data_IF_824913295656
#
_entry.id   IF_824913295656
#
_cell.length_a   1.000
_cell.length_b   1.000
_cell.length_c   1.000
_cell.angle_alpha   90.00
_cell.angle_beta   90.00
_cell.angle_gamma   90.00
#
_symmetry.space_group_name_H-M   'P 1'
#
loop_
_entity.id
_entity.type
_entity.pdbx_description
1 polymer ?
#
# COMPACT_ATOMS: atom_id res chain seq x y z
N UNK A 1 -15.77 14.15 -32.13
CA UNK A 1 -17.36 14.22 -33.08
C UNK A 1 -17.20 12.43 -33.66
N UNK A 2 -16.73 11.59 -33.08
CA UNK A 2 -16.53 10.40 -33.73
C UNK A 2 -17.04 9.35 -33.15
N UNK A 3 -17.52 9.42 -32.23
CA UNK A 3 -17.90 8.44 -30.81
C UNK A 3 -19.16 8.16 -30.97
N UNK A 4 -19.97 9.36 -31.32
CA UNK A 4 -21.49 9.05 -31.40
C UNK A 4 -22.04 7.95 -31.92
N UNK A 5 -21.25 7.45 -33.03
CA UNK A 5 -21.59 6.55 -34.20
C UNK A 5 -21.64 4.94 -33.73
N UNK A 6 -21.37 4.63 -32.68
CA UNK A 6 -21.48 3.20 -32.30
C UNK A 6 -22.18 2.52 -31.07
N UNK A 7 -22.98 3.67 -30.51
CA UNK A 7 -23.69 3.43 -29.84
C UNK A 7 -25.52 2.97 -30.96
N UNK A 8 -25.40 3.76 -31.61
CA UNK A 8 -26.62 3.43 -32.40
C UNK A 8 -26.62 1.95 -33.32
N UNK A 9 -25.99 1.22 -33.73
CA UNK A 9 -26.36 -0.53 -34.09
C UNK A 9 -26.67 -0.59 -33.51
N UNK A 10 -26.60 -1.00 -31.82
CA UNK A 10 -27.56 -2.11 -31.46
C UNK A 10 -28.71 -1.88 -31.11
N UNK A 11 -29.50 -1.02 -31.72
CA UNK A 11 -30.84 -0.85 -31.02
C UNK A 11 -32.16 -0.70 -32.01
N UNK A 12 -31.72 -1.45 -32.91
CA UNK A 12 -32.73 -1.52 -34.50
C UNK A 12 -32.82 -2.98 -34.95
N UNK A 13 -33.84 -3.93 -34.15
CA UNK A 13 -34.26 -5.30 -34.32
C UNK A 13 -35.28 -5.84 -33.51
N UNK A 14 -36.14 -5.17 -33.24
CA UNK A 14 -37.53 -6.17 -32.87
C UNK A 14 -38.67 -5.79 -33.52
N UNK A 15 -38.84 -6.47 -34.32
CA UNK A 15 -39.72 -6.50 -34.89
C UNK A 15 -41.03 -7.01 -33.87
N UNK A 16 -42.03 -5.91 -33.51
CA UNK A 16 -43.41 -6.33 -33.29
C UNK A 16 -44.21 -7.38 -33.66
N UNK A 17 -44.02 -8.53 -33.73
CA UNK A 17 -45.03 -9.99 -33.81
C UNK A 17 -46.23 -9.67 -32.90
N UNK A 18 -47.63 -8.82 -33.49
CA UNK A 18 -48.55 -9.19 -33.13
C UNK A 18 -49.03 -10.42 -32.94
N UNK A 19 -49.06 -11.32 -31.66
CA UNK A 19 -49.31 -12.10 -31.01
C UNK A 19 -51.39 -11.83 -31.18
N UNK A 20 -52.25 -12.67 -31.91
CA UNK A 20 -53.57 -12.53 -31.78
C UNK A 20 -54.07 -13.42 -30.34
N UNK A 21 -54.75 -12.49 -29.73
CA UNK A 21 -55.76 -12.91 -28.19
C UNK A 21 -56.30 -14.14 -28.51
N UNK A 22 -56.53 -14.82 -29.21
CA UNK A 22 -57.69 -15.75 -29.48
C UNK A 22 -56.80 -17.26 -28.27
N UNK A 23 -55.37 -17.54 -28.72
CA UNK A 23 -54.94 -18.70 -27.65
C UNK A 23 -54.52 -18.64 -26.26
N UNK A 24 -55.03 -17.51 -25.69
CA UNK A 24 -54.87 -17.31 -24.21
C UNK A 24 -55.85 -18.24 -23.02
N UNK A 25 -56.95 -18.34 -24.25
CA UNK A 25 -57.86 -19.30 -23.31
C UNK A 25 -57.89 -20.59 -23.17
N UNK A 26 -56.92 -20.83 -24.05
CA UNK A 26 -56.53 -22.33 -24.25
C UNK A 26 -55.84 -23.49 -23.21
N UNK A 27 -54.27 -21.79 -22.98
CA UNK A 27 -53.47 -22.11 -22.16
C UNK A 27 -53.54 -22.21 -20.46
N UNK A 28 -54.73 -21.31 -20.53
CA UNK A 28 -55.30 -21.48 -19.40
C UNK A 28 -56.20 -22.54 -18.63
N UNK A 29 -56.87 -23.07 -19.41
CA UNK A 29 -57.88 -24.36 -19.12
C UNK A 29 -56.76 -25.87 -19.01
N UNK A 30 -55.88 -25.55 -19.47
CA UNK A 30 -54.63 -26.64 -19.34
C UNK A 30 -53.84 -26.36 -18.02
N UNK A 31 -53.61 -25.39 -17.47
CA UNK A 31 -52.83 -24.77 -16.52
C UNK A 31 -53.99 -25.31 -15.41
N UNK A 32 -55.10 -24.82 -15.13
CA UNK A 32 -55.83 -25.63 -14.09
C UNK A 32 -56.22 -26.71 -14.03
N UNK A 33 -56.62 -27.77 -15.22
CA UNK A 33 -56.40 -29.24 -14.91
C UNK A 33 -54.90 -29.94 -14.62
N UNK A 34 -54.20 -29.21 -14.29
CA UNK A 34 -52.68 -29.42 -13.63
C UNK A 34 -52.68 -29.41 -12.15
N UNK A 35 -53.34 -28.34 -12.24
CA UNK A 35 -53.23 -27.73 -10.78
C UNK A 35 -54.28 -28.46 -9.84
N UNK A 36 -55.20 -29.49 -10.34
CA UNK A 36 -56.27 -30.36 -9.55
C UNK A 36 -55.29 -31.31 -9.56
N UNK A 37 -54.56 -32.05 -10.17
CA UNK A 37 -53.94 -33.64 -9.79
C UNK A 37 -53.03 -33.07 -8.96
N UNK A 38 -52.24 -31.96 -8.64
CA UNK A 38 -51.19 -31.58 -7.76
C UNK A 38 -51.30 -31.30 -6.17
N UNK A 39 -52.81 -31.18 -6.78
CA UNK A 39 -53.53 -30.69 -4.63
C UNK A 39 -53.99 -32.52 -4.38
N UNK A 40 -53.47 -33.34 -5.25
CA UNK A 40 -53.95 -34.77 -4.43
C UNK A 40 -52.56 -35.18 -4.05
N UNK A 41 -51.67 -34.63 -3.75
CA UNK A 41 -50.42 -35.19 -3.46
C UNK A 41 -50.01 -34.47 -2.19
N UNK A 42 -49.60 -35.07 -1.01
CA UNK A 42 -49.59 -34.08 0.65
C UNK A 42 -48.11 -33.14 0.00
N UNK A 43 -48.03 -32.49 -0.57
CA UNK A 43 -46.74 -31.21 -0.22
C UNK A 43 -47.10 -30.71 0.95
N UNK A 44 -46.19 -30.93 1.77
CA UNK A 44 -46.18 -30.01 3.07
C UNK A 44 -45.71 -28.27 2.51
N UNK A 45 -46.95 -27.91 3.75
CA UNK A 45 -46.60 -26.56 3.20
C UNK A 45 -45.74 -25.33 3.03
N UNK A 46 -44.39 -25.93 4.00
CA UNK A 46 -43.24 -25.38 3.80
C UNK A 46 -42.99 -25.04 1.99
N UNK A 47 -42.88 -25.84 0.88
CA UNK A 47 -42.55 -26.22 -0.19
C UNK A 47 -43.29 -25.64 -1.20
N UNK A 48 -45.16 -25.34 -0.68
CA UNK A 48 -46.01 -24.28 -1.53
C UNK A 48 -45.30 -23.27 -2.13
N UNK A 49 -44.73 -22.67 -0.86
CA UNK A 49 -44.03 -21.08 -1.77
C UNK A 49 -43.16 -21.15 -2.25
N UNK A 50 -42.25 -22.67 -2.53
CA UNK A 50 -41.13 -22.64 -3.63
C UNK A 50 -41.40 -22.80 -4.33
N UNK A 51 -42.45 -23.88 -4.94
CA UNK A 51 -43.03 -23.74 -6.25
C UNK A 51 -44.01 -23.35 -6.75
N UNK A 52 -45.19 -22.34 -6.35
CA UNK A 52 -45.40 -20.99 -6.67
C UNK A 52 -44.48 -19.70 -6.54
N UNK A 53 -43.27 -19.54 -6.36
CA UNK A 53 -42.26 -18.67 -6.61
C UNK A 53 -41.42 -19.51 -7.89
N UNK A 54 -41.35 -20.42 -8.43
CA UNK A 54 -40.73 -21.29 -9.23
C UNK A 54 -41.64 -21.10 -10.78
N UNK A 55 -43.05 -20.88 -10.47
CA UNK A 55 -43.79 -21.03 -11.48
C UNK A 55 -43.67 -19.46 -11.37
N UNK A 56 -44.10 -18.56 -11.24
CA UNK A 56 -43.93 -16.91 -11.10
C UNK A 56 -42.71 -17.06 -12.03
N UNK A 57 -41.26 -17.57 -11.50
CA UNK A 57 -40.23 -16.82 -12.34
C UNK A 57 -40.45 -17.53 -13.50
N UNK A 58 -41.04 -18.30 -13.78
CA UNK A 58 -41.40 -19.09 -15.27
C UNK A 58 -41.70 -17.96 -16.02
N UNK A 59 -42.28 -17.01 -15.74
CA UNK A 59 -43.57 -16.36 -16.50
C UNK A 59 -42.81 -14.61 -16.59
N UNK A 60 -41.89 -14.28 -15.51
CA UNK A 60 -41.46 -12.74 -15.60
C UNK A 60 -40.13 -12.74 -14.49
N UNK A 61 -39.19 -14.08 -14.71
CA UNK A 61 -38.51 -13.69 -13.74
C UNK A 61 -37.07 -13.61 -13.82
N UNK A 62 -36.77 -13.49 -14.89
CA UNK A 62 -35.50 -13.15 -15.60
C UNK A 62 -35.01 -11.78 -15.51
N UNK A 63 -35.54 -10.84 -16.20
CA UNK A 63 -35.28 -9.22 -15.64
C UNK A 63 -35.05 -8.49 -14.68
N UNK A 64 -35.65 -9.34 -13.06
CA UNK A 64 -35.48 -8.57 -11.95
C UNK A 64 -34.20 -9.46 -11.50
N UNK A 65 -33.89 -10.04 -11.05
CA UNK A 65 -32.15 -10.68 -10.65
C UNK A 65 -31.02 -9.74 -11.67
N UNK A 66 -31.57 -9.02 -12.79
CA UNK A 66 -30.10 -8.55 -13.42
C UNK A 66 -30.35 -7.03 -12.85
N UNK A 67 -31.38 -6.40 -13.17
CA UNK A 67 -31.39 -5.44 -12.69
C UNK A 67 -31.16 -5.10 -11.21
N UNK A 68 -31.12 -5.90 -10.00
CA UNK A 68 -30.17 -5.47 -8.66
C UNK A 68 -28.87 -5.55 -9.04
N UNK A 69 -28.18 -6.41 -9.86
CA UNK A 69 -27.43 -6.66 -9.66
C UNK A 69 -26.26 -5.93 -10.42
N UNK A 70 -26.49 -5.32 -11.54
CA UNK A 70 -26.49 -3.98 -12.13
C UNK A 70 -26.55 -2.72 -11.18
N UNK A 71 -27.32 -2.61 -10.40
CA UNK A 71 -27.61 -1.36 -9.77
C UNK A 71 -26.18 -0.90 -8.32
N UNK A 72 -26.27 -2.89 -7.92
CA UNK A 72 -25.46 -3.04 -7.03
C UNK A 72 -23.77 -3.03 -7.23
N UNK A 73 -23.30 -2.87 -8.50
CA UNK A 73 -21.83 -3.10 -9.12
C UNK A 73 -21.91 -1.76 -9.75
N UNK A 74 -23.09 -0.93 -10.25
CA UNK A 74 -23.04 0.36 -10.44
C UNK A 74 -22.94 1.58 -9.36
N UNK A 75 -22.97 1.28 -7.76
CA UNK A 75 -23.14 2.15 -6.83
C UNK A 75 -21.92 1.39 -6.31
N UNK A 76 -21.20 0.12 -6.19
CA UNK A 76 -19.84 -0.27 -6.11
C UNK A 76 -18.57 1.05 -6.92
N UNK A 77 -19.17 0.93 -8.14
CA UNK A 77 -18.09 2.23 -8.82
C UNK A 77 -18.16 3.65 -8.75
N UNK A 78 -19.45 3.80 -8.78
CA UNK A 78 -19.84 5.20 -7.85
C UNK A 78 -18.90 5.30 -6.78
N UNK A 79 -19.04 4.60 -5.69
CA UNK A 79 -17.80 5.36 -4.89
C UNK A 79 -16.33 5.33 -4.47
N UNK A 80 -16.27 4.44 -5.86
CA UNK A 80 -14.72 4.77 -5.83
C UNK A 80 -14.05 6.29 -5.33
N UNK A 81 -12.67 6.35 -4.41
CA UNK A 81 -11.78 7.37 -4.39
C UNK A 81 -11.36 7.99 -5.55
N UNK A 82 -10.85 7.07 -6.01
CA UNK A 82 -10.22 7.50 -7.56
C UNK A 82 -11.30 8.21 -7.97
N UNK A 83 -12.36 8.04 -8.58
CA UNK A 83 -13.59 8.97 -8.94
C UNK A 83 -13.51 10.09 -8.11
N UNK A 84 -13.73 10.21 -7.29
CA UNK A 84 -13.77 11.75 -6.25
C UNK A 84 -12.44 12.47 -6.40
N UNK A 85 -11.32 11.61 -6.86
CA UNK A 85 -10.01 12.39 -6.84
C UNK A 85 -9.71 13.29 -8.26
N UNK A 86 -10.29 12.24 -9.50
CA UNK A 86 -10.55 12.90 -10.79
C UNK A 86 -11.15 13.82 -11.01
N UNK A 87 -12.88 13.69 -10.08
CA UNK A 87 -13.99 15.13 -10.46
C UNK A 87 -13.48 16.13 -9.64
N UNK A 88 -12.35 15.78 -8.72
CA UNK A 88 -12.06 17.25 -7.65
C UNK A 88 -10.62 17.80 -8.08
N UNK A 89 -10.08 17.00 -9.14
CA UNK A 89 -8.55 17.53 -9.65
C UNK A 89 -7.88 17.63 -8.66
N UNK A 90 -8.16 16.62 -7.42
CA UNK A 90 -6.96 16.90 -6.72
C UNK A 90 -6.66 15.48 -6.01
N UNK A 91 -5.37 14.99 -5.99
CA UNK A 91 -5.07 14.27 -5.20
C UNK A 91 -4.13 14.69 -3.94
N UNK A 92 -4.64 14.07 -2.40
CA UNK A 92 -3.92 14.53 -1.38
C UNK A 92 -2.77 13.10 -1.00
N UNK A 93 -2.07 12.90 -0.75
CA UNK A 93 -0.92 12.46 -0.62
C UNK A 93 -0.27 12.39 0.76
N UNK A 94 -0.51 11.34 1.72
CA UNK A 94 -0.12 12.05 3.20
C UNK A 94 1.46 10.90 3.32
N UNK A 95 2.21 11.53 4.36
CA UNK A 95 3.67 11.14 4.71
C UNK A 95 4.15 11.79 6.00
N UNK A 96 5.30 10.93 6.44
CA UNK A 96 6.19 11.58 7.46
C UNK A 96 7.39 12.68 6.32
N UNK A 97 7.15 14.12 6.88
CA UNK A 97 8.04 14.90 6.01
C UNK A 97 9.33 15.05 6.44
N UNK A 98 9.49 14.31 7.25
CA UNK A 98 11.26 14.51 7.97
C UNK A 98 11.58 13.30 7.55
N UNK A 99 11.15 12.05 6.78
CA UNK A 99 12.24 11.04 6.94
C UNK A 99 12.96 11.25 5.70
N UNK A 100 13.82 11.63 5.68
CA UNK A 100 14.84 11.88 4.30
C UNK A 100 14.97 9.91 3.64
N UNK A 101 15.20 9.59 2.93
CA UNK A 101 15.57 10.88 1.58
C UNK A 101 13.60 10.53 0.78
N UNK A 102 12.89 10.19 1.57
CA UNK A 102 11.69 9.72 1.00
C UNK A 102 11.04 10.98 0.64
N UNK A 103 11.32 11.84 1.93
CA UNK A 103 10.87 13.28 1.73
C UNK A 103 12.18 14.23 2.64
N UNK A 104 12.45 15.12 1.90
CA UNK A 104 13.57 16.07 2.17
C UNK A 104 13.13 16.87 2.61
N UNK A 105 13.46 17.75 3.40
CA UNK A 105 13.68 18.83 4.51
C UNK A 105 14.56 19.63 3.47
N UNK A 106 13.85 21.23 3.32
CA UNK A 106 14.15 22.31 2.67
C UNK A 106 15.28 21.62 1.76
N UNK A 107 14.53 20.44 1.08
CA UNK A 107 14.75 20.07 -0.47
C UNK A 107 15.63 21.13 -1.47
N UNK A 108 16.68 20.62 -2.12
CA UNK A 108 17.06 21.74 -3.37
C UNK A 108 15.95 21.18 -4.46
N UNK A 109 15.90 22.37 -5.51
CA UNK A 109 15.69 22.04 -6.66
C UNK A 109 15.64 20.60 -7.13
N UNK A 110 14.62 19.82 -7.54
CA UNK A 110 14.30 18.72 -7.82
C UNK A 110 14.93 17.48 -7.62
N UNK A 111 14.57 18.06 -6.64
CA UNK A 111 15.00 16.62 -5.40
C UNK A 111 13.85 16.81 -4.42
N UNK A 112 12.88 16.84 -4.26
CA UNK A 112 11.62 16.65 -3.09
C UNK A 112 12.20 15.79 -2.86
N UNK A 113 12.51 14.38 -2.14
CA UNK A 113 12.61 13.50 -1.67
C UNK A 113 11.78 11.85 -2.68
N UNK A 114 11.59 10.61 -2.62
CA UNK A 114 11.38 9.71 -3.67
C UNK A 114 10.02 9.89 -3.26
N UNK A 115 9.44 9.57 -2.21
CA UNK A 115 7.89 9.58 -2.07
C UNK A 115 7.23 10.65 -2.29
N UNK A 116 7.56 11.75 -2.47
CA UNK A 116 7.27 13.12 -2.83
C UNK A 116 7.06 13.25 -4.37
N UNK A 117 8.07 12.81 -5.15
CA UNK A 117 8.29 12.28 -6.51
C UNK A 117 7.43 11.29 -6.99
N UNK A 118 7.28 10.26 -6.53
CA UNK A 118 6.73 9.24 -6.77
C UNK A 118 4.77 9.74 -6.89
N UNK A 119 4.69 10.01 -5.55
CA UNK A 119 3.14 10.86 -5.59
C UNK A 119 2.62 11.84 -6.32
N UNK A 120 3.83 12.60 -6.93
CA UNK A 120 3.80 13.54 -7.72
C UNK A 120 3.45 13.34 -9.21
N UNK A 121 4.74 11.94 -9.26
CA UNK A 121 4.65 11.54 -10.70
C UNK A 121 2.83 10.96 -11.26
N UNK A 122 2.41 10.10 -9.68
CA UNK A 122 0.76 9.89 -10.00
C UNK A 122 -0.17 10.99 -9.99
N UNK A 123 -0.06 11.81 -9.67
CA UNK A 123 -1.03 13.10 -9.78
C UNK A 123 -0.95 13.52 -11.46
N UNK A 124 0.32 14.05 -11.49
CA UNK A 124 0.55 13.98 -12.97
C UNK A 124 -0.11 13.02 -14.35
N UNK A 125 -0.07 11.73 -13.74
CA UNK A 125 -0.57 10.63 -14.62
C UNK A 125 -2.08 10.91 -14.29
N UNK A 126 -2.71 11.14 -13.22
CA UNK A 126 -4.00 11.27 -13.36
C UNK A 126 -4.62 12.59 -13.69
N UNK A 127 -3.70 13.47 -14.26
CA UNK A 127 -3.96 15.01 -14.57
C UNK A 127 -4.60 15.70 -13.33
N UNK A 128 -4.03 15.58 -12.53
CA UNK A 128 -5.05 15.87 -11.29
C UNK A 128 -3.92 17.08 -10.32
N UNK A 129 -3.98 17.73 -9.42
CA UNK A 129 -3.23 18.48 -8.94
C UNK A 129 -2.67 17.60 -7.58
N UNK A 130 -1.34 17.76 -7.14
CA UNK A 130 -0.30 17.25 -6.19
C UNK A 130 -0.99 18.04 -4.69
N UNK A 131 -1.39 17.04 -3.62
CA UNK A 131 -1.57 18.14 -2.63
C UNK A 131 -0.66 16.85 -1.50
N UNK A 132 0.79 17.77 -0.31
CA UNK A 132 0.97 16.83 0.36
C UNK A 132 -0.26 17.15 1.73
N UNK A 133 -0.09 16.32 2.71
CA UNK A 133 -0.54 16.59 4.10
C UNK A 133 -0.10 15.39 4.69
N UNK A 134 1.00 16.14 5.74
CA UNK A 134 1.92 15.78 6.66
C UNK A 134 1.35 15.46 7.87
N UNK A 135 1.93 14.06 7.85
CA UNK A 135 1.31 13.56 9.20
C UNK A 135 2.33 12.78 9.69
N UNK A 136 3.02 12.86 11.13
CA UNK A 136 4.13 11.73 11.85
C UNK A 136 4.34 10.57 11.69
N UNK A 137 3.05 10.05 11.95
CA UNK A 137 3.17 8.26 12.25
C UNK A 137 1.98 7.67 11.63
N UNK A 138 2.22 6.21 11.14
CA UNK A 138 1.69 5.52 9.94
C UNK A 138 -0.47 5.36 10.84
N UNK A 139 -0.22 5.63 12.21
CA UNK A 139 -1.57 5.65 12.59
C UNK A 139 -2.37 6.96 11.99
N UNK A 140 -1.67 7.82 12.42
CA UNK A 140 -2.24 8.93 11.79
C UNK A 140 -2.29 9.21 10.05
N UNK A 141 -1.86 8.32 9.60
CA UNK A 141 -1.87 8.45 7.98
C UNK A 141 -3.36 7.21 7.74
N UNK A 142 -3.26 6.24 8.54
CA UNK A 142 -4.21 5.39 8.33
C UNK A 142 -6.10 6.09 8.91
N UNK A 143 -5.83 7.27 10.07
CA UNK A 143 -6.97 7.50 10.14
C UNK A 143 -7.07 8.72 9.35
N UNK A 144 -6.02 9.42 8.74
CA UNK A 144 -6.46 10.92 7.74
C UNK A 144 -7.01 9.49 6.14
N UNK A 145 -6.39 9.00 5.87
CA UNK A 145 -7.14 8.05 4.67
C UNK A 145 -8.69 7.90 4.79
N UNK A 146 -8.87 7.61 6.09
CA UNK A 146 -10.10 6.69 6.32
C UNK A 146 -10.96 8.06 6.79
N UNK A 147 -10.65 9.53 6.74
CA UNK A 147 -11.22 10.34 7.38
C UNK A 147 -11.68 11.14 5.61
N UNK A 148 -11.07 10.66 5.21
CA UNK A 148 -10.92 11.30 3.46
C UNK A 148 -9.79 12.82 3.85
N UNK A 149 -9.04 12.67 4.73
CA UNK A 149 -8.17 14.16 4.64
C UNK A 149 -6.96 14.20 3.70
N UNK A 150 -6.59 12.61 3.54
CA UNK A 150 -5.61 12.19 2.05
C UNK A 150 -6.69 10.95 1.81
N UNK A 151 -5.82 11.04 0.38
CA UNK A 151 -6.00 9.91 -0.19
C UNK A 151 -5.66 8.78 -0.47
N UNK A 152 -3.99 8.53 -0.27
CA UNK A 152 -3.24 7.63 -0.23
C UNK A 152 -2.05 7.96 1.00
N UNK A 153 -1.33 7.13 1.39
CA UNK A 153 0.01 7.17 1.60
C UNK A 153 1.38 6.99 1.38
N UNK A 154 2.00 7.44 0.91
CA UNK A 154 3.49 7.21 0.83
C UNK A 154 4.60 8.01 2.07
N UNK A 155 5.50 7.29 2.41
CA UNK A 155 6.72 7.77 3.87
C UNK A 155 7.50 6.30 3.75
N UNK A 156 7.71 5.97 2.50
CA UNK A 156 8.68 4.15 3.35
C UNK A 156 8.08 3.65 3.93
N UNK A 157 7.20 3.45 3.74
CA UNK A 157 5.62 2.90 4.93
C UNK A 157 5.80 1.12 4.50
N UNK A 158 6.79 0.22 5.49
CA UNK A 158 6.66 -1.03 5.42
C UNK A 158 5.03 -1.48 5.45
N UNK A 159 5.01 -2.78 5.11
CA UNK A 159 3.48 -3.30 4.64
C UNK A 159 3.60 -4.90 6.03
N UNK A 160 2.60 -4.51 6.48
CA UNK A 160 2.25 -5.89 7.38
C UNK A 160 0.97 -6.34 7.68
N UNK A 161 0.77 -7.31 8.13
CA UNK A 161 -0.54 -7.96 9.09
C UNK A 161 -1.27 -6.79 9.37
N UNK A 162 -0.42 -6.38 10.89
CA UNK A 162 -1.19 -5.69 11.60
C UNK A 162 -1.89 -4.14 10.85
N UNK A 163 -1.35 -3.71 10.15
CA UNK A 163 -1.03 -2.33 9.30
C UNK A 163 -2.03 -2.77 8.13
N UNK A 164 -2.39 -3.99 7.93
CA UNK A 164 -3.66 -4.34 6.55
C UNK A 164 -4.84 -4.06 7.13
N UNK A 165 -4.57 -4.55 8.21
CA UNK A 165 -5.92 -4.18 9.21
C UNK A 165 -6.75 -2.91 9.32
N UNK A 166 -6.14 -1.77 8.98
CA UNK A 166 -6.42 -0.53 8.92
C UNK A 166 -6.67 0.50 7.45
N UNK A 167 -5.20 -0.78 6.41
CA UNK A 167 -5.29 0.02 5.47
C UNK A 167 -5.15 -0.91 4.39
N UNK A 168 -5.55 -0.99 2.93
CA UNK A 168 -4.94 -1.74 2.22
C UNK A 168 -3.57 -1.34 1.32
N UNK A 169 -2.55 -2.13 0.94
CA UNK A 169 -1.67 -1.83 0.27
C UNK A 169 -1.09 -2.10 -0.76
N UNK A 170 -0.54 -1.69 -1.88
CA UNK A 170 -0.26 -1.83 -3.10
C UNK A 170 0.75 -2.89 -3.25
N UNK A 171 1.20 -3.27 -4.26
CA UNK A 171 2.41 -3.83 -4.91
C UNK A 171 3.76 -2.52 -4.01
N UNK A 172 4.52 -3.55 -3.74
CA UNK A 172 6.08 -3.30 -3.37
C UNK A 172 6.78 -2.20 -4.63
N UNK A 173 6.37 -0.85 -4.03
CA UNK A 173 7.47 -0.45 -4.85
C UNK A 173 8.75 -0.30 -4.38
N UNK A 174 9.39 -0.86 -3.53
CA UNK A 174 10.81 -0.85 -3.05
C UNK A 174 10.94 -1.64 -2.00
N UNK A 175 12.33 -2.41 -2.05
CA UNK A 175 12.61 -3.95 -0.98
C UNK A 175 13.42 -2.60 0.20
N UNK A 176 13.03 -2.84 1.37
CA UNK A 176 13.88 -2.75 2.65
C UNK A 176 14.11 -4.24 3.31
N UNK A 177 15.33 -3.73 4.22
CA UNK A 177 15.70 -5.09 5.20
C UNK A 177 15.90 -4.31 6.81
N UNK A 178 15.60 -4.65 7.79
CA UNK A 178 16.70 -4.10 8.84
C UNK A 178 17.66 -4.03 8.86
N UNK A 179 18.56 -2.81 9.14
CA UNK A 179 19.54 -2.45 9.05
C UNK A 179 20.08 -1.21 10.21
N UNK A 180 21.67 -2.10 10.61
CA UNK A 180 21.76 -1.10 11.71
C UNK A 180 23.10 -0.10 11.24
N UNK A 181 23.23 0.89 12.30
CA UNK A 181 24.60 1.71 12.25
C UNK A 181 25.32 1.46 13.81
N UNK A 182 26.65 0.88 13.84
CA UNK A 182 26.72 0.74 14.87
C UNK A 182 28.43 1.35 14.89
N UNK A 183 28.74 2.19 16.29
CA UNK A 183 29.59 2.15 16.35
C UNK A 183 30.84 1.44 16.98
N UNK A 184 31.65 1.98 15.88
CA UNK A 184 33.04 0.80 16.08
C UNK A 184 33.49 0.28 17.20
N UNK A 185 33.59 1.73 18.20
CA UNK A 185 34.18 0.92 19.72
C UNK A 185 33.36 0.37 20.08
N UNK A 186 32.52 0.10 20.02
CA UNK A 186 30.97 -1.15 20.51
C UNK A 186 31.16 -2.38 19.87
N UNK A 187 32.03 -2.84 18.94
CA UNK A 187 32.65 -4.02 18.26
C UNK A 187 33.48 -4.46 18.74
N UNK A 188 34.34 -5.86 19.11
CA UNK A 188 34.94 -6.56 19.37
C UNK A 188 36.25 -6.04 18.52
N UNK A 189 37.90 -5.72 19.42
CA UNK A 189 38.27 -5.79 18.79
C UNK A 189 39.00 -6.86 17.81
N UNK A 190 39.85 -6.71 16.52
CA UNK A 190 40.08 -7.63 15.52
C UNK A 190 41.28 -8.64 16.30
N UNK A 191 40.92 -9.89 16.56
CA UNK A 191 41.94 -10.96 16.89
C UNK A 191 42.86 -10.70 16.74
N UNK A 192 44.01 -10.72 18.13
CA UNK A 192 45.28 -10.72 17.89
C UNK A 192 45.79 -11.42 17.25
N UNK A 193 46.86 -11.59 16.30
CA UNK A 193 47.83 -12.54 15.57
C UNK A 193 46.99 -12.49 14.15
N UNK A 194 47.81 -13.88 13.04
CA UNK A 194 47.67 -13.92 11.95
C UNK A 194 47.01 -14.88 12.01
N UNK A 195 45.48 -15.00 12.65
CA UNK A 195 44.55 -15.86 12.78
C UNK A 195 43.34 -15.28 11.94
N UNK A 196 43.15 -15.50 10.29
CA UNK A 196 42.57 -14.45 9.71
C UNK A 196 40.83 -15.27 9.88
N UNK A 197 40.59 -14.81 11.03
CA UNK A 197 39.00 -15.01 11.64
C UNK A 197 38.25 -13.86 11.46
N UNK A 198 37.69 -13.81 10.01
CA UNK A 198 36.70 -12.85 9.40
C UNK A 198 35.55 -12.83 10.33
N UNK A 199 35.54 -12.37 11.35
CA UNK A 199 34.61 -12.08 11.77
C UNK A 199 33.72 -10.36 11.52
N UNK A 200 33.25 -10.90 10.31
CA UNK A 200 32.85 -9.69 8.98
C UNK A 200 31.52 -9.43 9.69
N UNK A 201 31.13 -8.22 10.74
CA UNK A 201 30.12 -7.64 11.10
C UNK A 201 29.11 -7.38 9.80
N UNK A 202 27.81 -7.91 8.88
CA UNK A 202 27.63 -7.46 8.17
C UNK A 202 26.28 -7.14 8.39
N UNK A 203 25.34 -7.53 8.88
CA UNK A 203 24.14 -7.59 9.40
C UNK A 203 23.94 -7.30 10.95
N UNK A 204 22.65 -7.29 11.00
CA UNK A 204 22.21 -6.78 12.23
C UNK A 204 22.00 -8.23 13.44
N UNK A 205 22.13 -9.07 12.77
CA UNK A 205 22.34 -10.60 13.00
C UNK A 205 23.61 -10.94 13.75
N UNK A 206 24.70 -10.48 13.49
CA UNK A 206 26.28 -10.71 13.64
C UNK A 206 26.32 -9.58 15.21
N UNK A 207 25.62 -9.01 15.37
CA UNK A 207 25.62 -8.53 16.94
C UNK A 207 24.60 -8.97 18.00
N UNK A 208 23.99 -10.39 17.93
CA UNK A 208 23.23 -11.08 18.61
C UNK A 208 24.16 -11.91 20.17
N UNK A 209 25.62 -11.64 19.77
CA UNK A 209 26.44 -12.39 20.77
C UNK A 209 27.00 -11.41 21.13
N UNK A 210 27.40 -10.42 20.48
CA UNK A 210 27.97 -8.83 20.90
C UNK A 210 27.28 -8.22 22.06
N UNK A 211 28.32 -8.81 23.62
CA UNK A 211 28.33 -7.77 24.94
C UNK A 211 28.08 -6.43 24.48
N UNK A 212 27.03 -5.56 25.68
CA UNK A 212 27.72 -4.26 25.33
C UNK A 212 27.03 -3.39 24.65
N UNK A 213 26.04 -4.20 23.40
CA UNK A 213 25.29 -3.12 22.15
C UNK A 213 24.15 -2.84 23.22
N UNK A 214 23.74 -1.92 22.74
CA UNK A 214 22.57 -0.93 22.98
C UNK A 214 22.23 -0.55 21.84
N UNK A 215 20.61 -0.30 21.37
CA UNK A 215 19.98 -0.38 20.52
C UNK A 215 19.10 0.85 20.42
N UNK A 216 19.19 1.92 19.96
CA UNK A 216 18.06 3.07 19.52
C UNK A 216 17.82 2.62 18.30
N UNK A 217 15.95 2.93 18.66
CA UNK A 217 15.47 2.27 17.36
C UNK A 217 13.82 3.33 17.76
N UNK A 218 12.88 3.64 16.24
CA UNK A 218 11.82 4.07 16.69
C UNK A 218 11.28 3.26 16.90
N UNK A 219 9.92 4.08 17.95
CA UNK A 219 8.87 3.53 18.73
C UNK A 219 7.62 2.97 17.61
N UNK A 220 7.75 1.55 18.01
CA UNK A 220 6.55 0.93 17.09
C UNK A 220 6.27 0.58 15.68
N UNK A 221 7.91 0.32 15.00
CA UNK A 221 8.37 0.48 13.97
C UNK A 221 8.23 -0.97 13.53
N UNK A 222 8.44 -1.71 12.43
CA UNK A 222 8.95 -2.40 11.82
C UNK A 222 9.91 -3.27 12.93
N UNK A 223 11.34 -2.58 12.50
CA UNK A 223 12.44 -2.81 13.13
C UNK A 223 12.51 -3.00 14.50
N UNK A 224 11.59 -2.22 15.81
CA UNK A 224 10.98 -2.27 16.71
C UNK A 224 10.83 -4.06 16.98
N UNK A 225 9.95 -4.27 16.37
CA UNK A 225 9.22 -5.55 16.52
C UNK A 225 10.44 -7.04 16.46
N UNK A 226 11.10 -6.49 15.29
CA UNK A 226 11.84 -7.19 15.35
C UNK A 226 13.34 -7.12 15.58
N UNK A 227 13.95 -6.23 16.75
CA UNK A 227 14.17 -6.12 17.93
C UNK A 227 13.97 -6.89 18.80
N UNK A 228 12.41 -6.53 19.18
CA UNK A 228 12.12 -7.67 20.53
C UNK A 228 11.84 -9.13 20.30
N UNK A 229 11.61 -9.58 19.07
CA UNK A 229 11.98 -11.10 18.53
C UNK A 229 13.39 -11.96 18.36
N UNK A 230 14.39 -11.02 18.28
CA UNK A 230 15.93 -11.21 17.97
C UNK A 230 16.89 -10.91 19.18
N UNK A 231 16.46 -9.96 20.06
CA UNK A 231 17.48 -9.59 20.93
C UNK A 231 16.57 -10.02 22.26
N UNK A 232 17.34 -9.73 23.22
CA UNK A 232 17.04 -9.48 24.47
C UNK A 232 16.37 -7.99 25.36
N UNK A 233 15.36 -8.00 25.91
CA UNK A 233 15.18 -6.35 26.02
C UNK A 233 15.70 -5.61 26.28
N UNK A 234 16.84 -6.03 26.96
CA UNK A 234 17.22 -4.64 28.86
C UNK A 234 18.37 -3.73 27.82
N UNK A 235 18.52 -3.76 26.77
CA UNK A 235 19.33 -2.88 25.73
C UNK A 235 18.56 -2.29 24.55
N UNK A 236 17.00 -2.52 24.78
CA UNK A 236 16.76 -1.53 23.30
C UNK A 236 15.87 -0.16 23.39
N UNK A 237 16.34 0.90 23.56
CA UNK A 237 15.80 2.28 23.59
C UNK A 237 14.87 2.61 22.11
N UNK A 238 13.54 3.16 22.61
CA UNK A 238 12.92 3.33 21.61
C UNK A 238 12.84 5.05 22.04
N UNK A 239 12.54 5.67 20.26
CA UNK A 239 12.26 6.84 20.31
C UNK A 239 11.48 7.46 19.50
N UNK A 240 10.55 8.34 19.43
CA UNK A 240 9.49 9.14 18.69
C UNK A 240 9.43 9.14 17.06
N UNK A 241 10.75 9.35 16.88
CA UNK A 241 11.08 9.13 15.13
C UNK A 241 12.55 8.44 15.06
N UNK A 242 12.99 8.06 14.00
CA UNK A 242 14.39 8.06 13.48
C UNK A 242 15.54 8.33 13.84
N UNK A 243 15.35 9.80 12.76
CA UNK A 243 16.02 11.07 13.17
C UNK A 243 16.80 11.46 14.78
N UNK A 244 15.42 11.26 15.83
CA UNK A 244 15.85 11.42 17.10
C UNK A 244 16.84 9.83 17.69
N UNK A 245 16.34 8.86 17.30
CA UNK A 245 17.02 7.65 17.62
C UNK A 245 18.61 7.62 17.25
N UNK A 246 18.52 8.18 15.91
CA UNK A 246 20.37 8.80 15.60
C UNK A 246 21.19 9.46 16.30
N UNK A 247 20.07 10.75 16.81
CA UNK A 247 20.84 11.84 17.49
C UNK A 247 20.93 10.70 18.98
N UNK A 248 20.39 9.85 19.69
CA UNK A 248 20.75 9.19 20.56
C UNK A 248 21.95 8.57 20.70
N UNK A 249 22.49 7.83 19.45
CA UNK A 249 23.40 7.10 18.94
C UNK A 249 24.68 8.12 18.40
N UNK A 250 24.32 9.82 17.83
CA UNK A 250 25.61 10.10 17.80
C UNK A 250 26.54 10.58 19.29
N UNK A 251 25.14 10.82 20.31
CA UNK A 251 25.68 11.52 21.79
C UNK A 251 25.81 10.54 22.36
N UNK A 252 26.09 9.12 22.32
CA UNK A 252 26.44 7.92 23.40
C UNK A 252 25.39 7.72 24.12
N UNK A 253 23.81 7.86 23.97
CA UNK A 253 23.24 7.36 24.69
C UNK A 253 22.87 5.96 24.15
N UNK A 254 23.11 5.73 23.13
CA UNK A 254 23.14 3.98 22.85
C UNK A 254 24.06 4.17 21.24
N UNK A 255 24.50 2.88 21.48
CA UNK A 255 25.69 2.92 20.54
C UNK A 255 25.70 1.79 18.94
N UNK A 256 23.88 1.57 19.07
CA UNK A 256 23.82 1.31 17.53
C UNK A 256 21.74 1.59 17.16
N UNK A 257 22.50 2.31 16.12
CA UNK A 257 20.86 2.74 15.32
C UNK A 257 20.47 1.61 14.52
N UNK A 258 18.85 0.94 14.82
CA UNK A 258 18.37 0.39 13.99
C UNK A 258 17.51 1.15 13.00
N UNK A 259 17.65 0.91 11.99
CA UNK A 259 16.48 1.40 11.01
C UNK A 259 16.16 0.80 9.65
N UNK A 260 15.21 1.21 8.60
CA UNK A 260 15.67 0.32 7.66
C UNK A 260 17.08 0.59 6.57
N UNK A 261 17.27 -0.27 5.17
CA UNK A 261 18.50 -0.01 4.81
C UNK A 261 18.30 1.53 4.14
N UNK A 262 17.47 1.86 3.70
CA UNK A 262 17.57 3.03 2.90
C UNK A 262 17.92 4.76 3.65
N UNK A 263 17.30 4.67 4.78
CA UNK A 263 17.53 5.41 6.11
C UNK A 263 19.07 5.23 6.22
N UNK A 264 19.90 4.07 6.74
CA UNK A 264 20.87 4.51 6.60
C UNK A 264 21.69 4.64 5.05
N UNK A 265 21.82 3.98 4.39
CA UNK A 265 22.40 4.65 3.38
C UNK A 265 22.38 5.81 3.19
N UNK A 266 20.64 6.92 3.57
CA UNK A 266 20.43 8.05 3.53
C UNK A 266 21.13 8.99 4.24
N UNK A 267 21.82 8.13 5.36
CA UNK A 267 22.67 8.96 6.19
C UNK A 267 24.29 9.24 5.77
N UNK A 268 24.53 7.64 5.07
CA UNK A 268 26.18 7.83 4.58
C UNK A 268 26.38 8.49 3.49
N UNK A 269 25.33 8.67 3.05
CA UNK A 269 25.13 9.68 1.42
C UNK A 269 25.13 11.34 1.99
N UNK A 270 24.41 11.38 2.86
CA UNK A 270 24.71 13.13 3.46
C UNK A 270 26.04 13.34 4.41
N UNK A 271 26.34 12.19 4.96
CA UNK A 271 28.02 12.70 5.53
C UNK A 271 28.51 11.46 5.66
N UNK A 272 29.38 11.30 4.33
CA UNK A 272 30.88 10.66 4.27
C UNK A 272 31.21 10.00 5.80
N UNK A 273 31.57 11.49 6.68
CA UNK A 273 32.63 10.84 8.11
C UNK A 273 31.79 10.31 8.98
N UNK A 274 30.81 9.77 8.76
CA UNK A 274 29.83 8.51 9.49
C UNK A 274 30.71 7.61 9.89
N UNK A 275 31.12 7.31 8.51
CA UNK A 275 31.63 5.70 7.78
C UNK A 275 33.22 5.62 8.84
N UNK A 276 33.72 6.55 9.80
CA UNK A 276 35.10 6.59 9.93
C UNK A 276 35.00 6.36 11.79
N UNK A 277 34.02 6.62 12.09
CA UNK A 277 33.00 6.57 13.33
C UNK A 277 32.34 5.33 14.02
N UNK A 278 31.23 5.02 12.47
CA UNK A 278 30.42 3.88 13.04
C UNK A 278 30.51 2.96 11.44
N UNK A 279 30.02 1.73 11.81
CA UNK A 279 30.14 0.43 10.63
C UNK A 279 28.72 0.39 10.52
N UNK A 280 28.14 0.31 9.25
CA UNK A 280 26.98 0.30 8.16
C UNK A 280 27.19 -1.43 8.24
N UNK A 281 25.93 -1.93 8.81
CA UNK A 281 25.41 -3.78 8.61
C UNK A 281 24.43 -3.66 7.70
N UNK A 282 24.32 -3.91 6.40
CA UNK A 282 23.47 -3.60 5.76
C UNK A 282 22.88 -4.71 4.62
N UNK A 283 23.45 -6.14 4.97
CA UNK A 283 23.34 -7.26 4.73
C UNK A 283 22.39 -7.90 5.11
N UNK A 284 21.05 -8.31 4.22
CA UNK A 284 20.28 -8.47 4.21
C UNK A 284 19.41 -9.84 4.82
N UNK A 285 18.56 -9.17 5.90
CA UNK A 285 18.34 -10.01 7.21
C UNK A 285 16.65 -10.87 6.84
N UNK A 286 16.02 -9.99 6.50
CA UNK A 286 14.35 -9.78 6.54
C UNK A 286 13.81 -9.04 5.58
N UNK A 287 13.44 -9.82 4.70
CA UNK A 287 12.79 -8.72 3.60
C UNK A 287 11.51 -7.93 4.32
N UNK A 288 11.69 -6.19 3.85
CA UNK A 288 10.10 -5.41 4.31
C UNK A 288 10.10 -4.88 2.93
N UNK A 289 8.85 -5.15 2.59
CA UNK A 289 7.92 -4.39 1.56
C UNK A 289 7.51 -3.45 1.65
N UNK A 290 8.04 -2.06 0.84
CA UNK A 290 7.58 -0.86 1.15
C UNK A 290 6.26 -0.76 -0.14
N UNK A 291 5.72 -0.41 0.29
CA UNK A 291 3.95 -0.28 -0.36
C UNK A 291 3.05 1.01 0.08
N UNK A 292 2.56 1.68 -0.92
CA UNK A 292 1.75 3.11 -0.68
C UNK A 292 0.20 2.60 0.05
N UNK A 293 -0.40 3.23 1.00
CA UNK A 293 -1.26 2.89 1.67
C UNK A 293 -2.64 3.32 0.75
N UNK A 294 -3.39 2.60 1.46
CA UNK A 294 -4.81 2.60 0.26
C UNK A 294 -6.08 2.82 1.17
N UNK A 295 -7.17 3.40 0.80
CA UNK A 295 -8.51 2.90 1.83
C UNK A 295 -8.81 2.03 1.66
N UNK A 296 -9.61 1.26 2.20
CA UNK A 296 -10.27 -0.22 2.39
C UNK A 296 -11.12 -0.40 1.66
N UNK A 297 -11.65 -1.21 0.39
CA UNK A 297 -12.82 -1.10 -0.09
C UNK A 297 -12.93 -0.76 -1.37
N UNK A 298 -11.21 -0.13 -1.82
CA UNK A 298 -11.54 0.62 -3.49
C UNK A 298 -10.43 -0.45 -4.23
N UNK A 299 -10.92 -1.74 -4.99
CA UNK A 299 -9.77 -2.22 -4.89
C UNK A 299 -9.10 -1.60 -6.21
N UNK A 300 -10.06 -1.06 -7.45
CA UNK A 300 -9.84 -0.22 -8.44
C UNK A 300 -9.30 1.06 -8.64
N UNK A 301 -9.11 1.66 -7.31
CA UNK A 301 -7.53 2.42 -7.23
C UNK A 301 -6.58 2.08 -6.77
N UNK A 302 -6.18 1.13 -5.94
CA UNK A 302 -5.07 0.14 -5.78
C UNK A 302 -4.70 -0.15 -6.83
N UNK A 303 -5.49 -0.83 -7.91
CA UNK A 303 -4.86 -1.49 -9.47
C UNK A 303 -4.59 -0.63 -10.18
N UNK A 304 -5.55 1.08 -10.00
CA UNK A 304 -5.07 1.87 -11.03
C UNK A 304 -3.36 2.10 -11.04
N UNK A 305 -3.26 2.33 -9.45
CA UNK A 305 -1.38 2.94 -9.08
C UNK A 305 -0.61 1.65 -8.79
N UNK A 306 -0.89 0.88 -8.94
CA UNK A 306 -0.36 -0.58 -9.40
C UNK A 306 -0.33 -0.67 -10.85
N UNK A 307 -0.99 -0.57 -11.91
CA UNK A 307 -0.57 -0.16 -12.99
C UNK A 307 0.48 1.33 -13.57
N UNK A 308 0.23 2.30 -12.79
CA UNK A 308 1.43 2.94 -12.78
C UNK A 308 2.67 2.58 -12.26
N UNK A 309 3.09 2.30 -11.19
CA UNK A 309 3.92 1.50 -11.04
C UNK A 309 4.53 0.49 -11.61
N UNK A 310 3.83 -0.61 -12.56
CA UNK A 310 4.40 -1.64 -13.55
C UNK A 310 5.24 -0.29 -14.82
N UNK A 311 4.34 0.20 -14.74
CA UNK A 311 4.66 1.20 -15.96
C UNK A 311 6.13 2.25 -15.50
N UNK A 312 6.08 2.56 -14.44
CA UNK A 312 7.41 3.38 -14.09
C UNK A 312 8.53 1.97 -14.23
N UNK A 313 8.54 0.88 -13.63
CA UNK A 313 9.46 -0.28 -13.91
C UNK A 313 9.73 -0.59 -15.01
N UNK A 314 9.03 -0.54 -16.19
CA UNK A 314 9.20 -1.14 -17.25
C UNK A 314 9.78 0.24 -18.05
N UNK A 315 9.45 1.22 -18.02
CA UNK A 315 10.17 1.84 -18.61
C UNK A 315 11.35 2.55 -18.03
N UNK A 316 11.34 1.88 -16.41
CA UNK A 316 12.86 2.36 -15.93
C UNK A 316 13.15 3.27 -15.26
N UNK A 317 12.20 4.11 -15.42
CA UNK A 317 11.93 5.46 -14.15
C UNK A 317 11.79 5.07 -12.90
N UNK A 318 11.08 4.00 -12.30
CA UNK A 318 11.50 3.76 -11.04
C UNK A 318 12.63 3.33 -10.84
N UNK A 319 13.80 2.70 -11.49
CA UNK A 319 14.97 2.53 -11.05
C UNK A 319 16.21 3.73 -11.20
N UNK A 320 15.38 4.52 -11.99
CA UNK A 320 16.35 5.99 -11.88
C UNK A 320 15.54 6.98 -11.15
N UNK A 321 14.41 6.60 -10.14
CA UNK A 321 14.42 7.26 -8.93
C UNK A 321 15.66 6.90 -8.06
N UNK A 322 15.13 5.29 -7.79
CA UNK A 322 15.97 4.90 -6.90
C UNK A 322 17.67 5.42 -6.70
N UNK A 323 18.30 5.44 -8.17
CA UNK A 323 19.94 5.32 -8.20
C UNK A 323 19.45 7.20 -7.78
N UNK A 324 18.68 7.93 -7.83
CA UNK A 324 18.66 9.70 -7.75
C UNK A 324 18.73 9.69 -6.45
N UNK A 325 17.73 8.71 -5.28
CA UNK A 325 17.70 8.92 -4.01
C UNK A 325 18.30 8.16 -3.35
N UNK A 326 18.72 6.79 -3.30
CA UNK A 326 19.79 5.82 -2.41
C UNK A 326 20.94 5.41 -3.27
N UNK A 327 21.37 5.72 -4.48
CA UNK A 327 22.82 5.63 -4.53
C UNK A 327 23.52 6.52 -5.05
N UNK A 328 23.13 7.57 -5.48
CA UNK A 328 23.88 9.47 -5.34
C UNK A 328 23.63 10.41 -4.26
N UNK A 329 24.21 10.91 -4.11
CA UNK A 329 24.03 12.31 -2.70
C UNK A 329 23.79 13.60 -3.38
N UNK A 330 23.37 13.77 -4.43
CA UNK A 330 22.85 14.90 -5.45
C UNK A 330 22.14 16.12 -4.66
N UNK A 331 20.98 15.34 -3.67
CA UNK A 331 19.99 15.41 -3.21
C UNK A 331 20.43 16.11 -1.76
N UNK A 332 21.64 16.31 -1.34
CA UNK A 332 21.95 16.06 -0.18
C UNK A 332 22.11 18.37 -0.04
N UNK A 333 21.75 18.55 0.24
CA UNK A 333 21.93 20.09 1.07
C UNK A 333 23.45 20.30 0.97
N UNK A 334 24.18 20.97 0.13
CA UNK A 334 25.12 21.78 0.31
C UNK A 334 25.59 22.69 1.72
N UNK A 335 25.54 22.39 2.67
CA UNK A 335 25.94 22.99 3.83
C UNK A 335 26.62 24.25 3.36
N UNK A 336 26.47 25.77 3.51
CA UNK A 336 27.61 26.21 3.42
C UNK A 336 28.16 26.34 4.26
N UNK A 337 28.87 26.60 4.40
CA UNK A 337 30.04 27.14 5.60
C UNK A 337 29.46 28.64 6.68
#
# INVERSE_FOLDING_TARGET
>A
MKEARFLRRCFVGTRQSRFPFSRLKTSFGYIINRFKILFKTSIPKKYFLFVLFWILCQSNGVCYFSLEAEEKTFKFYNSSRLKEILEKGELKVTGDSAYEPFYIVNAKEGYPGFDYELGKAYADFLGVKYKFVPYPEFNEFADAIKKKEADIALSGISSNLERSKKVRFSAAYLIATPAALIRKSALPPPPEGNIITTQSFRSILDLADVSGVTFAVRSFSNRHEYLLKKFKNDRIFTYGDTPSAWEAVKNGTANCLVADSFFIKGLLLKDKSIASNFRPLLEPVQREDISAAFPQGDPAFIRNFEFFLEELERSGVLREMEDKYFNKSDWVPIERP
#
